data_IF_956807622965
#
_entry.id   IF_956807622965
#
_cell.length_a   1.000
_cell.length_b   1.000
_cell.length_c   1.000
_cell.angle_alpha   90.00
_cell.angle_beta   90.00
_cell.angle_gamma   90.00
#
_symmetry.space_group_name_H-M   'P 1'
#
loop_
_entity.id
_entity.type
_entity.pdbx_description
1 polymer ?
#
# COMPACT_ATOMS: atom_id res chain seq x y z
N UNK A 1 -1.53 -4.07 -18.90
CA UNK A 1 -1.98 -3.08 -18.18
C UNK A 1 -2.96 -3.71 -17.13
N UNK A 2 -3.17 -3.16 -15.85
CA UNK A 2 -3.53 -3.73 -14.67
C UNK A 2 -4.46 -3.11 -14.25
N UNK A 3 -5.60 -3.67 -13.25
CA UNK A 3 -6.37 -2.68 -12.32
C UNK A 3 -5.75 -2.07 -10.99
N UNK A 4 -5.84 -1.51 -10.90
CA UNK A 4 -5.03 -0.92 -9.41
C UNK A 4 -6.24 -0.07 -8.48
N UNK A 5 -5.91 -0.35 -7.22
CA UNK A 5 -7.49 0.24 -6.42
C UNK A 5 -6.86 1.36 -4.81
N UNK A 6 -7.33 2.01 -5.00
CA UNK A 6 -6.66 2.72 -3.86
C UNK A 6 -8.04 3.57 -2.85
N UNK A 7 -8.79 2.85 -2.07
CA UNK A 7 -9.48 2.40 -1.43
C UNK A 7 -9.50 2.62 0.20
N UNK A 8 -10.65 2.78 0.99
CA UNK A 8 -10.27 2.61 2.68
C UNK A 8 -10.12 3.73 3.24
N UNK A 9 -9.92 5.10 2.47
CA UNK A 9 -9.83 5.90 3.22
C UNK A 9 -10.57 6.29 4.36
N UNK A 10 -11.65 6.07 4.45
CA UNK A 10 -13.19 5.84 5.63
C UNK A 10 -13.02 7.63 6.34
N UNK A 11 -12.64 8.59 5.29
CA UNK A 11 -12.60 10.20 5.85
C UNK A 11 -11.36 10.50 7.29
N UNK A 12 -10.64 9.34 6.88
CA UNK A 12 -9.58 9.98 8.21
C UNK A 12 -7.83 9.81 7.42
N UNK A 13 -7.95 9.75 5.94
CA UNK A 13 -6.59 9.36 5.34
C UNK A 13 -6.70 11.12 4.11
N UNK A 14 -7.26 12.02 4.47
CA UNK A 14 -7.04 13.61 3.75
C UNK A 14 -5.53 13.98 4.09
N UNK A 15 -5.10 14.15 5.04
CA UNK A 15 -3.42 14.20 5.01
C UNK A 15 -2.47 13.35 4.41
N UNK A 16 -3.01 12.18 4.28
CA UNK A 16 -2.25 10.82 3.91
C UNK A 16 -2.25 10.77 2.42
N UNK A 17 -3.30 11.71 1.74
CA UNK A 17 -3.20 11.32 0.21
C UNK A 17 -2.58 11.94 -0.47
N UNK A 18 -1.35 12.85 0.01
CA UNK A 18 -0.08 12.96 -1.10
C UNK A 18 0.37 11.58 -1.12
N UNK A 19 0.67 11.27 0.26
CA UNK A 19 1.85 10.07 0.39
C UNK A 19 1.09 8.45 -0.12
N UNK A 20 -0.06 8.39 -0.08
CA UNK A 20 -0.98 7.12 -1.08
C UNK A 20 -0.98 7.53 -2.10
N UNK A 21 -0.93 8.98 -3.24
CA UNK A 21 -0.56 8.77 -4.44
C UNK A 21 0.55 8.39 -4.97
N UNK A 22 1.90 8.85 -4.02
CA UNK A 22 3.00 8.85 -4.55
C UNK A 22 2.76 7.18 -4.67
N UNK A 23 3.04 6.20 -3.17
CA UNK A 23 2.85 4.80 -3.29
C UNK A 23 1.90 3.99 -4.24
N UNK A 24 0.89 4.87 -4.91
CA UNK A 24 0.10 4.02 -5.92
C UNK A 24 0.94 4.47 -7.43
N UNK A 25 1.46 5.21 -7.61
CA UNK A 25 2.38 5.48 -8.98
C UNK A 25 3.71 4.28 -8.96
N UNK A 26 4.34 4.63 -7.76
CA UNK A 26 5.36 3.77 -7.99
C UNK A 26 4.90 2.01 -7.74
N UNK A 27 3.44 1.98 -7.18
CA UNK A 27 3.13 0.38 -7.16
C UNK A 27 2.43 0.26 -8.55
N UNK A 28 1.91 1.06 -9.18
CA UNK A 28 1.64 1.25 -11.13
C UNK A 28 2.69 0.36 -11.54
N UNK A 29 3.61 1.74 -11.66
CA UNK A 29 5.10 1.63 -12.01
C UNK A 29 5.77 0.40 -12.20
N UNK A 30 5.72 -0.27 -10.76
CA UNK A 30 6.12 -1.61 -10.54
C UNK A 30 5.92 -2.73 -10.94
N UNK A 31 4.46 -2.96 -10.80
CA UNK A 31 3.91 -3.90 -11.99
C UNK A 31 3.97 -3.75 -13.30
N UNK A 32 4.02 -2.71 -13.95
CA UNK A 32 3.95 -2.67 -15.32
C UNK A 32 5.49 -2.57 -15.63
N UNK A 33 6.15 -3.05 -15.07
CA UNK A 33 7.48 -3.50 -15.34
C UNK A 33 7.78 -4.57 -15.59
N UNK A 34 6.84 -5.17 -15.32
CA UNK A 34 6.58 -6.78 -15.19
C UNK A 34 6.83 -7.11 -13.76
N UNK A 35 7.42 -7.00 -13.04
CA UNK A 35 7.04 -7.34 -11.12
C UNK A 35 5.98 -8.14 -10.62
N UNK A 36 5.97 -9.22 -9.99
CA UNK A 36 5.09 -9.81 -9.30
C UNK A 36 5.09 -9.27 -8.11
N UNK A 37 4.10 -8.02 -7.85
CA UNK A 37 4.07 -7.52 -6.40
C UNK A 37 2.95 -8.51 -5.03
N UNK A 38 2.42 -9.53 -5.84
CA UNK A 38 2.17 -10.45 -4.62
C UNK A 38 3.13 -11.35 -4.29
N UNK A 39 3.68 -11.90 -5.01
CA UNK A 39 5.39 -12.58 -4.82
C UNK A 39 6.27 -11.78 -4.25
N UNK A 40 6.33 -10.71 -4.68
CA UNK A 40 7.46 -9.67 -4.27
C UNK A 40 7.04 -8.38 -4.19
N UNK A 41 6.56 -7.85 -2.95
CA UNK A 41 6.27 -6.80 -2.28
C UNK A 41 6.94 -5.43 -3.17
N UNK A 42 6.47 -4.50 -3.53
CA UNK A 42 6.89 -3.23 -3.89
C UNK A 42 7.44 -2.59 -1.86
N UNK A 43 8.88 -1.99 -2.43
CA UNK A 43 9.14 -1.83 -0.96
C UNK A 43 9.27 -0.12 -0.83
N UNK A 44 8.42 0.51 -0.81
CA UNK A 44 8.10 1.86 -0.73
C UNK A 44 9.02 2.73 0.21
N UNK A 45 9.77 3.97 -0.68
CA UNK A 45 10.77 4.99 -0.28
C UNK A 45 10.00 5.69 0.59
N UNK A 46 9.86 6.30 1.75
CA UNK A 46 9.68 7.63 2.34
C UNK A 46 10.32 8.75 2.48
N UNK A 47 9.57 9.62 1.08
CA UNK A 47 10.81 10.40 0.56
C UNK A 47 11.83 11.49 1.95
N UNK A 48 11.00 11.46 2.82
CA UNK A 48 10.48 12.70 3.60
C UNK A 48 11.69 12.18 5.21
N UNK A 49 11.35 10.80 5.39
CA UNK A 49 11.94 10.23 6.33
C UNK A 49 12.84 9.35 6.25
N UNK A 50 13.24 8.38 5.20
CA UNK A 50 13.91 7.68 4.61
C UNK A 50 13.85 6.06 5.42
N UNK A 51 12.30 6.29 5.38
CA UNK A 51 11.97 4.64 6.04
C UNK A 51 11.26 4.17 4.71
N UNK A 52 11.54 2.82 4.88
CA UNK A 52 10.73 1.65 3.84
C UNK A 52 9.30 1.38 4.17
N UNK A 53 8.55 1.58 3.13
CA UNK A 53 7.26 0.25 3.91
C UNK A 53 7.26 -0.97 2.97
N UNK A 54 6.64 -1.57 3.72
CA UNK A 54 6.33 -2.75 2.87
C UNK A 54 4.99 -2.84 2.21
N UNK A 55 4.56 -2.56 1.08
CA UNK A 55 3.51 -2.42 0.37
C UNK A 55 2.56 -3.89 0.20
N UNK A 56 3.28 -5.00 0.72
CA UNK A 56 2.22 -6.29 0.73
C UNK A 56 1.33 -6.01 2.34
N UNK A 57 1.80 -5.21 3.21
CA UNK A 57 1.05 -4.55 4.31
C UNK A 57 -0.20 -4.68 4.02
N UNK A 58 -0.67 -3.56 2.39
CA UNK A 58 -1.98 -3.31 2.48
C UNK A 58 -2.33 -4.68 1.24
N UNK A 59 -1.81 -5.34 0.83
CA UNK A 59 -2.48 -6.13 0.19
C UNK A 59 -3.87 -7.15 0.11
N UNK A 60 -4.19 -7.48 -0.85
CA UNK A 60 -5.21 -8.53 -0.27
C UNK A 60 -5.51 -9.99 -0.14
N UNK A 61 -3.99 -10.04 -0.31
CA UNK A 61 -3.72 -11.78 0.01
C UNK A 61 -2.64 -11.94 0.88
N UNK A 62 -2.48 -10.56 1.83
CA UNK A 62 -1.52 -10.75 3.40
C UNK A 62 -3.00 -11.50 4.07
N UNK A 63 -1.57 -12.24 5.05
CA UNK A 63 -2.58 -12.82 6.35
C UNK A 63 -3.09 -12.05 7.14
N UNK A 64 -4.42 -12.58 7.95
CA UNK A 64 -5.15 -12.15 8.45
C UNK A 64 -4.11 -11.76 10.04
N UNK A 65 -4.20 -11.00 10.42
CA UNK A 65 -3.49 -10.76 11.61
C UNK A 65 -4.96 -10.97 12.54
N UNK A 66 -5.12 -12.11 13.54
CA UNK A 66 -5.31 -12.41 14.89
C UNK A 66 -5.47 -11.37 15.53
N UNK A 67 -4.68 -10.98 16.19
CA UNK A 67 -4.09 -10.09 16.96
C UNK A 67 -5.10 -8.53 16.89
N UNK A 68 -5.91 -7.95 15.54
CA UNK A 68 -6.74 -7.18 15.11
C UNK A 68 -7.97 -7.78 16.11
N UNK A 69 -8.55 -5.96 16.45
CA UNK A 69 -9.56 -5.82 17.08
C UNK A 69 -10.96 -5.86 15.60
N UNK A 70 -10.16 -6.32 14.38
CA UNK A 70 -11.19 -5.81 13.06
C UNK A 70 -11.85 -4.96 12.87
N UNK A 71 -11.53 -3.74 14.22
CA UNK A 71 -12.21 -2.22 14.38
C UNK A 71 -11.22 -1.07 13.11
N UNK A 72 -12.12 -0.18 13.10
CA UNK A 72 -11.24 0.72 12.06
C UNK A 72 -10.43 2.00 13.47
N UNK A 73 -10.13 1.06 14.39
CA UNK A 73 -9.35 2.27 15.47
C UNK A 73 -8.32 1.54 15.59
N UNK A 74 -7.98 0.21 14.89
CA UNK A 74 -6.83 -0.53 15.30
C UNK A 74 -6.98 -1.61 16.91
#
# INVERSE_FOLDING_TARGET
>A
PGYYMACGTSGNQYKNAPIAGKLMAELIGYCEAGNDHDARPLRFEMPYIGRTVDAGFYSRKREINSESSFSVLG
#
